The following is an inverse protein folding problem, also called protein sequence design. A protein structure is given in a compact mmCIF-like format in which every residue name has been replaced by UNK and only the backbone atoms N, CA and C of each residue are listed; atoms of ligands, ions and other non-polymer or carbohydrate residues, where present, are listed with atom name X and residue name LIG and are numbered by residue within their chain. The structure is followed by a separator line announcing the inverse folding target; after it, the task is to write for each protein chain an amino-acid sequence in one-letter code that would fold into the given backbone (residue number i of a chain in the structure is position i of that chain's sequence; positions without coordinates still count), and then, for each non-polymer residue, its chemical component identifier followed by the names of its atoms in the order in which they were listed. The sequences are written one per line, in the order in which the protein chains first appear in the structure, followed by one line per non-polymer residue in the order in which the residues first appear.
data_IF_943305030353
#
_entry.id   IF_943305030353
#
_cell.length_a   1.000
_cell.length_b   1.000
_cell.length_c   1.000
_cell.angle_alpha   90.00
_cell.angle_beta   90.00
_cell.angle_gamma   90.00
#
_symmetry.space_group_name_H-M   'P 1'
#
loop_
_entity.id
_entity.type
_entity.pdbx_description
1 polymer ?
#
# COMPACT_ATOMS: atom_id res chain seq x y z
N UNK A 1 -12.79 9.92 -16.95
CA UNK A 1 -11.70 8.54 -17.20
C UNK A 1 -10.85 8.87 -17.48
N UNK A 2 -9.67 8.16 -17.01
CA UNK A 2 -8.21 8.36 -17.20
C UNK A 2 -7.60 6.63 -18.05
N UNK A 3 -7.37 6.98 -19.11
CA UNK A 3 -7.13 5.80 -20.04
C UNK A 3 -5.07 5.36 -19.60
N UNK A 4 -5.17 4.63 -19.50
CA UNK A 4 -3.41 4.26 -19.29
C UNK A 4 -2.97 2.91 -20.30
N UNK A 5 -2.07 2.69 -20.86
CA UNK A 5 -1.65 1.03 -21.33
C UNK A 5 -0.95 0.49 -20.03
N UNK A 6 -1.95 -0.59 -19.68
CA UNK A 6 -1.10 -1.38 -18.34
C UNK A 6 -0.98 -2.85 -18.84
N UNK A 7 0.03 -2.98 -18.36
CA UNK A 7 0.37 -4.76 -18.75
C UNK A 7 -0.51 -5.68 -18.31
N UNK A 8 -0.55 -7.33 -18.20
CA UNK A 8 -1.47 -8.13 -17.81
C UNK A 8 -1.99 -8.16 -16.24
N UNK A 9 -0.92 -7.58 -16.08
CA UNK A 9 -0.86 -7.35 -14.21
C UNK A 9 -0.33 -5.74 -14.11
N UNK A 10 -0.33 -4.89 -12.87
CA UNK A 10 0.05 -4.35 -12.65
C UNK A 10 0.58 -4.51 -11.04
N UNK A 11 1.48 -3.97 -10.53
CA UNK A 11 2.98 -3.91 -9.17
C UNK A 11 2.94 -3.20 -8.14
N UNK A 12 3.48 -3.69 -7.35
CA UNK A 12 3.22 -2.65 -6.10
C UNK A 12 5.31 -3.03 -5.24
N UNK A 13 5.60 -2.33 -4.28
CA UNK A 13 6.75 -2.80 -3.64
C UNK A 13 6.45 -4.15 -3.05
N UNK A 14 5.21 -4.33 -2.30
CA UNK A 14 5.14 -5.31 -1.69
C UNK A 14 4.95 -6.65 -2.73
N UNK A 15 5.01 -6.44 -3.76
CA UNK A 15 4.85 -7.88 -4.71
C UNK A 15 6.54 -8.48 -4.53
N UNK A 16 7.69 -7.53 -4.05
CA UNK A 16 8.63 -7.83 -3.86
C UNK A 16 9.16 -8.40 -2.33
N UNK A 17 8.60 -7.40 -1.73
CA UNK A 17 8.53 -7.72 -0.41
C UNK A 17 8.31 -9.32 0.09
N UNK A 18 7.49 -9.21 -0.07
CA UNK A 18 6.65 -10.81 0.39
C UNK A 18 7.00 -12.03 0.18
N UNK A 19 7.99 -12.15 -1.33
CA UNK A 19 9.12 -13.34 -1.20
C UNK A 19 10.15 -12.92 -0.46
N UNK A 20 10.59 -11.45 -0.14
CA UNK A 20 11.86 -12.22 0.40
C UNK A 20 12.47 -12.60 1.56
N UNK A 21 13.26 -12.92 1.74
CA UNK A 21 14.13 -13.10 3.01
C UNK A 21 13.15 -14.47 3.72
N UNK A 22 12.74 -15.19 2.92
CA UNK A 22 11.89 -16.47 3.45
C UNK A 22 10.15 -16.02 4.24
N UNK A 23 9.70 -15.03 3.41
CA UNK A 23 8.66 -14.38 3.21
C UNK A 23 8.47 -12.96 4.38
N UNK A 24 8.21 -12.41 4.51
CA UNK A 24 7.52 -10.75 5.13
C UNK A 24 6.29 -10.85 4.56
N UNK A 25 5.17 -10.79 5.93
CA UNK A 25 3.96 -10.11 5.63
C UNK A 25 3.75 -8.88 5.13
N UNK A 26 3.38 -8.62 3.94
CA UNK A 26 3.32 -7.53 3.66
C UNK A 26 1.88 -6.95 2.94
N UNK A 27 1.81 -5.61 3.29
CA UNK A 27 0.43 -4.72 2.74
C UNK A 27 0.89 -3.91 1.93
N UNK A 28 0.06 -3.31 1.20
CA UNK A 28 0.43 -2.32 0.13
C UNK A 28 -1.34 -1.06 0.30
N UNK A 29 -1.56 0.12 1.25
CA UNK A 29 -2.08 0.35 1.26
C UNK A 29 -1.54 1.82 0.42
N UNK A 30 -2.63 2.61 -0.05
CA UNK A 30 -2.62 3.47 -1.11
C UNK A 30 -4.13 4.56 -1.80
N UNK A 31 -3.37 5.31 -1.98
CA UNK A 31 -4.84 6.78 -1.77
C UNK A 31 -4.86 6.90 -3.65
N UNK A 32 -6.57 6.53 -3.65
CA UNK A 32 -6.99 6.97 -4.81
C UNK A 32 -6.22 7.76 -5.66
N UNK A 33 -6.10 8.00 -7.09
CA UNK A 33 -5.29 8.95 -7.49
C UNK A 33 -5.79 9.37 -9.27
N UNK A 34 -6.28 10.45 -9.48
CA UNK A 34 -6.29 10.12 -11.00
C UNK A 34 -5.27 11.04 -11.81
N UNK A 35 -5.06 10.92 -12.93
CA UNK A 35 -4.21 10.94 -13.94
C UNK A 35 -2.87 10.08 -13.53
N UNK A 36 -2.58 9.23 -12.90
CA UNK A 36 -1.28 9.01 -12.38
C UNK A 36 -0.50 8.49 -13.67
N UNK A 37 0.82 9.16 -13.35
CA UNK A 37 2.38 8.68 -14.43
C UNK A 37 2.07 10.14 -15.58
N UNK A 38 0.92 11.06 -14.85
CA UNK A 38 1.24 12.52 -15.80
C UNK A 38 1.78 13.59 -15.08
N UNK A 39 2.40 14.54 -15.74
CA UNK A 39 2.64 15.82 -15.06
C UNK A 39 1.68 16.39 -13.81
N UNK A 40 0.60 16.34 -14.09
CA UNK A 40 -0.64 16.72 -13.14
C UNK A 40 -1.19 15.96 -12.24
N UNK A 41 -1.27 14.82 -11.50
CA UNK A 41 -1.75 14.08 -10.56
C UNK A 41 -3.02 15.19 -9.48
N UNK A 42 -3.90 14.10 -9.20
CA UNK A 42 -5.56 14.05 -8.55
C UNK A 42 -5.86 13.21 -7.61
N UNK A 43 -5.49 13.81 -6.42
CA UNK A 43 -6.00 12.80 -5.31
C UNK A 43 -7.13 13.47 -4.46
N UNK A 44 -8.09 12.98 -3.86
CA UNK A 44 -8.56 13.96 -2.25
C UNK A 44 -7.86 13.60 -1.24
N UNK A 45 -7.84 15.23 -0.84
CA UNK A 45 -7.18 15.74 0.38
C UNK A 45 -7.55 14.54 1.96
N UNK A 46 -9.29 14.67 2.23
CA UNK A 46 -9.51 13.81 2.92
C UNK A 46 -9.21 12.03 2.56
N UNK A 47 -9.20 11.64 1.91
CA UNK A 47 -8.21 10.32 1.70
C UNK A 47 -7.07 10.45 2.07
N UNK A 48 -6.10 11.14 1.88
CA UNK A 48 -4.69 11.57 2.51
C UNK A 48 -4.93 11.14 4.16
N UNK A 49 -5.23 12.29 3.96
CA UNK A 49 -5.18 12.45 6.18
C UNK A 49 -5.40 11.44 6.34
N UNK A 50 -6.85 10.87 6.03
CA UNK A 50 -7.41 9.13 6.63
C UNK A 50 -6.38 8.19 6.24
N UNK A 51 -5.75 7.79 5.42
CA UNK A 51 -4.61 6.88 4.74
C UNK A 51 -3.26 6.92 6.25
N UNK A 52 -3.19 8.39 6.55
CA UNK A 52 -2.35 8.91 7.59
C UNK A 52 -2.11 8.44 9.21
N UNK A 53 -3.74 8.80 8.99
CA UNK A 53 -4.52 8.27 10.47
C UNK A 53 -4.52 7.29 10.37
N UNK A 54 -4.59 6.27 9.32
CA UNK A 54 -4.87 4.73 9.85
C UNK A 54 -2.93 4.07 9.95
N UNK A 55 -2.34 4.52 9.14
CA UNK A 55 -0.67 4.43 9.55
C UNK A 55 -0.41 4.45 10.63
N UNK A 56 -0.78 5.90 11.45
CA UNK A 56 -0.79 5.72 12.78
C UNK A 56 -1.22 4.69 13.93
N UNK A 57 -2.69 4.75 13.60
CA UNK A 57 -3.79 3.86 14.52
C UNK A 57 -2.69 2.15 14.29
N UNK A 58 -2.00 2.28 13.19
CA UNK A 58 -0.94 0.72 13.07
C UNK A 58 0.03 0.49 13.57
N UNK A 59 0.60 2.02 13.60
CA UNK A 59 2.52 1.84 14.32
C UNK A 59 1.97 2.31 15.89
N UNK A 60 0.51 2.57 16.40
CA UNK A 60 0.71 2.55 17.62
C UNK A 60 -0.17 1.14 18.29
N UNK A 61 -1.31 0.52 17.08
CA UNK A 61 -1.56 -1.20 18.14
C UNK A 61 -0.04 -2.41 17.63
N UNK A 62 0.81 -2.13 16.46
CA UNK A 62 2.03 -2.66 15.87
C UNK A 62 2.92 -3.49 17.34
N UNK A 63 2.66 -2.86 18.59
CA UNK A 63 3.23 -3.62 19.93
C UNK A 63 2.34 -5.01 20.56
N UNK A 64 1.11 -4.21 20.01
CA UNK A 64 0.53 -5.49 20.82
C UNK A 64 -0.25 -6.39 19.67
N UNK A 65 0.16 -6.08 18.51
CA UNK A 65 -0.29 -6.86 17.17
C UNK A 65 -0.03 -8.24 18.06
N UNK A 66 -0.27 -9.47 17.33
CA UNK A 66 -0.09 -10.84 17.20
C UNK A 66 0.74 -11.05 16.37
N UNK A 67 1.95 -11.47 16.35
CA UNK A 67 2.91 -12.07 15.54
C UNK A 67 2.28 -12.91 14.05
N UNK A 68 2.48 -11.81 12.90
CA UNK A 68 2.01 -12.57 11.70
C UNK A 68 2.73 -14.17 11.28
N UNK A 69 3.81 -14.48 12.40
CA UNK A 69 4.48 -15.53 11.80
C UNK A 69 3.85 -16.57 11.84
N UNK A 70 3.59 -17.83 11.04
CA UNK A 70 3.20 -19.23 11.00
C UNK A 70 4.98 -20.10 11.67
N UNK A 71 4.10 -21.03 12.24
CA UNK A 71 5.23 -21.79 12.50
C UNK A 71 5.18 -22.75 11.01
N UNK A 72 6.38 -22.65 10.83
CA UNK A 72 6.64 -23.78 9.45
C UNK A 72 7.29 -24.56 9.75
#
# INVERSE_FOLDING_TARGET
VQLQAAGSRTGTDADAFYTARGGVPSLTLSIPNRYMHTPVEVIDTGDLDAVADLLSAIAEDASDATPLAVDV
#
